data_IF_221877572718
#
_entry.id   IF_221877572718
#
_cell.length_a   1.000
_cell.length_b   1.000
_cell.length_c   1.000
_cell.angle_alpha   90.00
_cell.angle_beta   90.00
_cell.angle_gamma   90.00
#
_symmetry.space_group_name_H-M   'P 1'
#
loop_
_entity.id
_entity.type
_entity.pdbx_description
1 polymer ?
#
# COMPACT_ATOMS: atom_id res chain seq x y z
N UNK A 1 -10.61 -29.23 -6.13
CA UNK A 1 -9.76 -29.84 -6.49
C UNK A 1 -8.68 -30.73 -5.15
N UNK A 2 -8.80 -31.80 -5.35
CA UNK A 2 -8.02 -32.46 -3.77
C UNK A 2 -7.31 -32.26 -3.78
N UNK A 3 -6.42 -31.91 -2.59
CA UNK A 3 -5.17 -31.61 -1.77
C UNK A 3 -4.16 -32.98 -1.80
N UNK A 4 -4.88 -33.97 -2.88
CA UNK A 4 -3.83 -35.40 -3.03
C UNK A 4 -3.16 -35.08 -4.30
N UNK A 5 -4.20 -34.03 -5.45
CA UNK A 5 -3.32 -33.43 -6.75
C UNK A 5 -2.55 -32.82 -6.49
N UNK A 6 -2.52 -31.64 -5.62
CA UNK A 6 -1.40 -30.79 -5.36
C UNK A 6 -0.09 -31.36 -5.03
N UNK A 7 -0.32 -32.37 -4.05
CA UNK A 7 0.34 -32.91 -3.81
C UNK A 7 1.58 -33.55 -3.93
N UNK A 8 0.60 -34.43 -5.00
CA UNK A 8 1.39 -35.30 -6.33
C UNK A 8 2.23 -34.82 -7.44
N UNK A 9 1.27 -33.63 -7.62
CA UNK A 9 2.54 -32.59 -8.72
C UNK A 9 3.52 -32.26 -8.02
N UNK A 10 3.61 -31.61 -6.52
CA UNK A 10 4.91 -31.17 -5.94
C UNK A 10 5.78 -32.33 -5.90
N UNK A 11 5.34 -33.89 -5.48
CA UNK A 11 6.20 -34.62 -5.40
C UNK A 11 7.17 -35.19 -6.89
N UNK A 12 6.48 -35.28 -7.65
CA UNK A 12 6.98 -35.19 -9.06
C UNK A 12 7.91 -34.62 -9.59
N UNK A 13 7.84 -33.26 -8.92
CA UNK A 13 8.76 -32.27 -9.62
C UNK A 13 10.16 -32.63 -8.64
N UNK A 14 9.99 -33.01 -7.67
CA UNK A 14 11.45 -32.86 -6.60
C UNK A 14 12.39 -34.16 -6.95
N UNK A 15 11.82 -35.71 -7.38
CA UNK A 15 12.79 -36.57 -7.59
C UNK A 15 13.55 -36.75 -9.04
N UNK A 16 13.14 -35.83 -9.94
CA UNK A 16 14.28 -35.86 -11.17
C UNK A 16 15.34 -34.98 -11.26
N UNK A 17 16.26 -34.91 -10.17
CA UNK A 17 17.55 -33.09 -10.35
C UNK A 17 18.85 -34.00 -10.04
N UNK A 18 18.66 -35.55 -9.65
CA UNK A 18 19.88 -35.84 -8.71
C UNK A 18 21.45 -36.74 -9.40
N UNK A 19 20.86 -37.00 -10.54
CA UNK A 19 21.83 -37.86 -11.56
C UNK A 19 23.02 -37.75 -12.62
N UNK A 20 22.62 -36.63 -12.95
CA UNK A 20 23.83 -35.52 -14.18
C UNK A 20 24.47 -34.49 -14.34
N UNK A 21 25.09 -34.03 -13.24
CA UNK A 21 25.21 -32.83 -13.35
C UNK A 21 26.85 -31.68 -13.50
N UNK A 22 27.40 -32.92 -13.22
CA UNK A 22 28.84 -32.39 -13.26
C UNK A 22 29.62 -31.92 -14.44
N UNK A 23 29.46 -31.77 -15.81
CA UNK A 23 29.60 -31.31 -16.65
C UNK A 23 29.64 -30.53 -17.77
N UNK A 24 28.14 -29.92 -17.07
CA UNK A 24 27.76 -28.53 -17.52
C UNK A 24 28.23 -27.56 -17.09
N UNK A 25 28.09 -27.75 -15.75
CA UNK A 25 28.65 -26.04 -15.20
C UNK A 25 30.11 -25.50 -15.57
N UNK A 26 30.44 -26.67 -16.19
CA UNK A 26 32.30 -26.32 -16.69
C UNK A 26 31.89 -25.62 -18.30
N UNK A 27 30.77 -26.66 -19.04
CA UNK A 27 31.25 -26.22 -20.18
C UNK A 27 29.98 -24.40 -20.18
N UNK A 28 29.17 -24.18 -19.53
CA UNK A 28 28.62 -23.12 -19.53
C UNK A 28 29.77 -22.24 -18.61
N UNK A 29 30.26 -22.64 -17.50
CA UNK A 29 31.08 -21.40 -17.15
C UNK A 29 32.04 -20.60 -18.08
N UNK A 30 32.46 -20.97 -18.88
CA UNK A 30 33.58 -20.35 -20.15
C UNK A 30 32.04 -19.17 -20.61
N UNK A 31 31.55 -19.65 -20.69
CA UNK A 31 29.98 -18.29 -21.13
C UNK A 31 29.81 -17.53 -20.78
N UNK A 32 29.85 -17.46 -19.50
CA UNK A 32 29.02 -16.46 -18.17
C UNK A 32 29.92 -15.86 -17.48
N UNK A 33 31.51 -15.86 -17.81
CA UNK A 33 32.49 -15.21 -16.96
C UNK A 33 32.46 -13.55 -17.48
N UNK A 34 31.78 -12.72 -18.50
CA UNK A 34 31.84 -11.58 -18.68
C UNK A 34 30.23 -11.13 -17.93
N UNK A 35 30.58 -10.48 -16.40
CA UNK A 35 29.81 -9.77 -16.01
C UNK A 35 29.85 -8.58 -16.63
N UNK A 36 28.88 -8.29 -17.57
CA UNK A 36 28.38 -7.23 -17.85
C UNK A 36 28.26 -6.00 -16.92
N UNK A 37 29.25 -4.82 -16.76
CA UNK A 37 29.66 -3.93 -16.06
C UNK A 37 27.44 -3.20 -15.98
N UNK A 38 27.11 -3.17 -16.86
CA UNK A 38 25.49 -3.08 -17.45
C UNK A 38 24.63 -4.12 -16.51
N UNK A 39 24.62 -5.12 -15.96
CA UNK A 39 23.89 -5.79 -15.06
C UNK A 39 24.29 -5.60 -13.98
N UNK A 40 25.51 -5.27 -13.53
CA UNK A 40 25.90 -4.95 -12.13
C UNK A 40 25.20 -2.94 -11.64
N UNK A 41 26.08 -2.98 -12.59
CA UNK A 41 25.56 -0.80 -12.53
C UNK A 41 23.55 -1.04 -12.81
N UNK A 42 22.71 -1.52 -13.74
CA UNK A 42 21.48 -1.90 -13.29
C UNK A 42 21.30 -2.26 -11.81
N UNK A 43 21.57 -3.19 -11.79
CA UNK A 43 20.82 -4.36 -10.03
C UNK A 43 21.04 -2.98 -8.93
N UNK A 44 22.68 -2.17 -9.22
CA UNK A 44 23.17 -1.26 -8.25
C UNK A 44 22.06 0.20 -8.06
N UNK A 45 21.75 0.33 -8.98
CA UNK A 45 20.88 1.38 -9.40
C UNK A 45 19.44 1.22 -9.19
N UNK A 46 19.21 0.19 -9.38
CA UNK A 46 17.50 -0.43 -8.77
C UNK A 46 17.19 -0.41 -6.90
N UNK A 47 18.77 -0.84 -6.35
CA UNK A 47 18.93 -1.19 -5.24
C UNK A 47 18.88 0.05 -4.50
N UNK A 48 19.41 0.98 -5.08
CA UNK A 48 19.65 2.39 -4.62
C UNK A 48 18.22 3.33 -4.23
N UNK A 49 17.56 2.84 -5.65
CA UNK A 49 16.54 3.77 -5.33
C UNK A 49 15.52 2.69 -4.62
N UNK A 50 14.84 1.69 -4.92
CA UNK A 50 14.49 1.21 -3.70
C UNK A 50 14.60 1.80 -2.40
N UNK A 51 16.05 1.47 -1.91
CA UNK A 51 16.93 1.60 -0.76
C UNK A 51 15.97 3.15 -0.07
N UNK A 52 16.25 3.82 -1.16
CA UNK A 52 16.33 5.45 -0.51
C UNK A 52 14.32 5.58 -0.93
N UNK A 53 13.82 5.45 -1.81
CA UNK A 53 12.59 5.72 -1.89
C UNK A 53 11.42 4.42 -0.65
N UNK A 54 12.19 3.45 -0.13
CA UNK A 54 11.64 2.45 1.11
C UNK A 54 12.05 3.14 2.66
N UNK A 55 12.95 4.01 2.26
CA UNK A 55 13.86 4.85 3.52
C UNK A 55 12.73 6.09 3.68
N UNK A 56 12.11 6.83 2.53
CA UNK A 56 11.28 7.98 2.40
C UNK A 56 10.07 7.34 2.90
N UNK A 57 9.59 6.51 2.34
CA UNK A 57 8.00 6.18 3.05
C UNK A 57 7.94 5.43 4.26
N UNK A 58 9.14 4.57 4.61
CA UNK A 58 9.04 4.32 6.23
C UNK A 58 9.54 5.37 7.28
N UNK A 59 9.90 6.01 6.99
CA UNK A 59 10.31 7.29 7.88
C UNK A 59 9.24 8.23 8.00
N UNK A 60 8.33 8.65 6.68
CA UNK A 60 7.52 9.77 7.11
C UNK A 60 5.93 9.13 7.10
N UNK A 61 6.07 7.61 7.47
CA UNK A 61 4.38 6.95 7.98
C UNK A 61 4.35 6.24 9.31
N UNK A 62 5.22 6.84 9.99
CA UNK A 62 5.35 5.55 11.16
C UNK A 62 4.32 6.00 12.19
N UNK A 63 3.04 6.61 11.84
CA UNK A 63 2.37 6.39 13.16
C UNK A 63 0.99 5.68 12.68
N UNK A 64 0.32 4.36 13.62
CA UNK A 64 -0.49 4.07 13.75
C UNK A 64 -1.79 4.85 14.40
N UNK A 65 -1.67 5.80 15.50
CA UNK A 65 -2.71 6.12 16.59
C UNK A 65 -3.55 7.40 15.73
N UNK A 66 -4.16 7.23 14.01
CA UNK A 66 -4.60 8.22 13.82
C UNK A 66 -6.28 7.59 14.29
N UNK A 67 -7.01 8.79 14.86
CA UNK A 67 -8.28 8.88 15.10
C UNK A 67 -9.41 8.04 13.89
N UNK A 68 -8.85 7.98 12.65
CA UNK A 68 -9.52 7.74 10.97
C UNK A 68 -8.91 6.49 11.15
N UNK A 69 -9.46 5.44 11.27
CA UNK A 69 -9.49 4.05 11.10
C UNK A 69 -9.39 4.17 9.45
N UNK A 70 -9.85 4.64 8.83
CA UNK A 70 -9.39 4.86 7.56
C UNK A 70 -8.11 5.50 6.91
N UNK A 71 -7.54 6.64 7.48
CA UNK A 71 -6.34 7.18 7.45
C UNK A 71 -5.17 6.16 8.13
N UNK A 72 -5.68 5.85 8.97
CA UNK A 72 -4.38 4.46 9.76
C UNK A 72 -4.24 3.32 8.45
N UNK A 73 -5.41 2.87 8.00
CA UNK A 73 -5.15 1.49 6.91
C UNK A 73 -4.24 2.54 5.56
N UNK A 74 -4.53 3.31 5.16
CA UNK A 74 -3.76 4.44 4.47
C UNK A 74 -2.25 4.27 5.09
N UNK A 75 -2.17 4.60 6.29
CA UNK A 75 -0.79 4.54 6.93
C UNK A 75 -0.16 3.71 6.97
N UNK A 76 -0.63 2.46 7.04
CA UNK A 76 -0.38 1.06 7.10
C UNK A 76 0.13 0.67 5.79
N UNK A 77 -0.95 0.79 4.83
CA UNK A 77 -0.27 0.46 3.30
C UNK A 77 0.89 1.24 3.03
N UNK A 78 1.04 2.50 3.01
CA UNK A 78 2.06 3.70 2.84
C UNK A 78 3.39 2.51 3.65
N UNK A 79 3.32 2.64 4.72
CA UNK A 79 4.78 1.79 5.97
C UNK A 79 4.92 0.61 5.00
N UNK A 80 3.75 -0.19 4.26
CA UNK A 80 4.31 -1.59 3.81
C UNK A 80 4.64 -1.70 2.52
N UNK A 81 4.48 -0.65 1.61
CA UNK A 81 5.11 -0.43 0.87
C UNK A 81 6.71 0.68 0.54
N UNK A 82 7.19 1.10 1.80
CA UNK A 82 8.59 1.25 2.30
C UNK A 82 9.47 -0.24 2.86
N UNK A 83 8.70 -0.82 3.64
CA UNK A 83 9.14 -2.30 3.80
C UNK A 83 9.08 -2.95 2.32
N UNK A 84 8.55 -3.03 1.39
CA UNK A 84 8.84 -3.89 0.22
C UNK A 84 9.40 -3.36 -0.73
N UNK A 85 9.58 -2.18 -0.51
CA UNK A 85 10.86 -1.55 -1.19
C UNK A 85 12.35 -1.69 -0.27
N UNK A 86 12.52 -1.61 0.46
CA UNK A 86 13.63 -1.75 1.61
C UNK A 86 14.06 -3.26 1.24
N UNK A 87 13.20 -3.91 1.16
CA UNK A 87 13.10 -5.90 0.89
C UNK A 87 13.32 -5.90 -0.41
N UNK A 88 12.82 -5.18 -1.24
CA UNK A 88 13.21 -5.37 -3.17
C UNK A 88 14.98 -4.71 -3.29
N UNK A 89 14.98 -3.70 -2.52
CA UNK A 89 16.74 -3.01 -2.93
C UNK A 89 17.78 -4.54 -2.22
N UNK A 90 17.57 -5.05 -0.93
CA UNK A 90 18.00 -5.99 -0.56
C UNK A 90 18.37 -6.69 -1.29
N UNK A 91 17.12 -7.33 -1.96
CA UNK A 91 17.36 -9.05 -2.63
C UNK A 91 18.23 -8.44 -3.86
N UNK A 92 18.00 -7.08 -4.53
CA UNK A 92 18.67 -6.65 -5.36
C UNK A 92 20.28 -6.76 -4.85
N UNK A 93 20.47 -6.34 -4.01
CA UNK A 93 22.17 -6.61 -3.75
C UNK A 93 22.57 -7.68 -3.34
N UNK A 94 21.81 -8.61 -2.74
CA UNK A 94 21.93 -10.47 -2.74
C UNK A 94 22.00 -10.87 -4.52
N UNK A 95 21.70 -10.51 -5.26
CA UNK A 95 21.75 -10.91 -6.60
C UNK A 95 22.82 -10.31 -7.06
N UNK A 96 23.79 -9.00 -7.16
CA UNK A 96 25.23 -8.57 -6.94
C UNK A 96 26.00 -9.43 -6.24
N UNK A 97 25.90 -10.50 -5.55
CA UNK A 97 26.66 -11.19 -4.88
C UNK A 97 26.86 -12.68 -5.93
N UNK A 98 25.81 -12.95 -6.50
CA UNK A 98 26.03 -14.15 -7.65
C UNK A 98 25.68 -15.70 -7.12
N UNK A 99 25.77 -15.37 -6.03
CA UNK A 99 26.05 -16.70 -4.99
C UNK A 99 24.49 -17.32 -5.29
N UNK A 100 23.68 -16.58 -5.64
CA UNK A 100 22.11 -17.30 -5.86
C UNK A 100 21.59 -17.63 -7.49
N UNK A 101 22.72 -17.88 -8.27
CA UNK A 101 22.54 -18.12 -9.95
C UNK A 101 22.64 -19.09 -10.14
N UNK A 102 21.54 -19.94 -10.56
CA UNK A 102 21.25 -21.30 -11.16
C UNK A 102 21.75 -21.03 -12.22
N UNK A 103 22.27 -22.32 -12.71
CA UNK A 103 22.62 -22.30 -14.16
C UNK A 103 21.88 -23.92 -14.55
N UNK A 104 21.04 -23.69 -15.46
CA UNK A 104 20.56 -24.73 -16.01
C UNK A 104 20.94 -25.43 -17.42
N UNK A 105 20.31 -26.45 -17.62
CA UNK A 105 20.96 -27.33 -18.58
C UNK A 105 20.84 -26.63 -20.15
N UNK A 106 20.03 -26.16 -20.30
CA UNK A 106 20.42 -24.99 -22.05
C UNK A 106 21.55 -23.34 -21.20
N UNK A 107 22.65 -23.29 -20.62
CA UNK A 107 23.20 -22.68 -19.90
C UNK A 107 22.79 -21.22 -19.37
N UNK A 108 21.50 -21.21 -19.12
CA UNK A 108 20.57 -20.14 -19.10
C UNK A 108 20.82 -19.60 -17.22
N UNK A 109 20.69 -18.14 -17.13
CA UNK A 109 21.08 -18.17 -15.45
C UNK A 109 19.59 -17.64 -15.51
N UNK A 110 19.37 -18.55 -14.17
CA UNK A 110 18.49 -18.08 -12.70
C UNK A 110 18.67 -17.24 -11.98
N UNK A 111 18.01 -15.99 -11.49
CA UNK A 111 18.32 -15.34 -10.47
C UNK A 111 17.52 -15.69 -9.05
N UNK A 112 17.95 -16.69 -7.95
CA UNK A 112 16.78 -16.98 -7.22
C UNK A 112 16.62 -15.80 -6.19
N UNK A 113 17.66 -14.60 -5.85
CA UNK A 113 17.21 -13.63 -5.34
C UNK A 113 16.12 -13.17 -5.79
N UNK A 114 15.88 -13.46 -7.16
CA UNK A 114 14.88 -12.35 -7.62
C UNK A 114 13.35 -13.01 -7.77
N UNK A 115 13.36 -14.00 -7.55
CA UNK A 115 11.78 -15.36 -7.46
C UNK A 115 11.35 -14.92 -6.12
N UNK A 116 12.47 -15.36 -5.16
CA UNK A 116 12.14 -14.97 -4.14
C UNK A 116 11.54 -13.80 -3.58
N UNK A 117 12.11 -12.74 -4.10
CA UNK A 117 11.81 -11.56 -3.83
C UNK A 117 10.54 -11.24 -4.55
N UNK A 118 9.97 -11.18 -5.56
CA UNK A 118 8.43 -11.73 -5.75
C UNK A 118 7.35 -12.39 -5.49
N UNK A 119 8.13 -13.89 -5.09
CA UNK A 119 7.35 -14.26 -4.37
C UNK A 119 6.97 -13.68 -2.79
N UNK A 120 7.42 -13.16 -2.42
CA UNK A 120 7.33 -12.30 -1.24
C UNK A 120 6.55 -10.87 -1.74
N UNK A 121 7.45 -9.79 -2.34
CA UNK A 121 6.57 -8.36 -2.56
C UNK A 121 5.72 -8.71 -3.44
N UNK A 122 5.42 -9.28 -4.39
CA UNK A 122 3.80 -9.15 -5.51
C UNK A 122 2.64 -9.92 -3.93
N UNK A 123 3.06 -11.14 -2.95
CA UNK A 123 1.32 -11.00 -2.88
C UNK A 123 1.12 -10.06 -1.69
N UNK A 124 2.22 -9.70 -1.31
CA UNK A 124 2.34 -8.62 0.04
C UNK A 124 1.39 -6.64 -0.89
N UNK A 125 2.17 -6.77 -2.28
CA UNK A 125 1.43 -5.73 -2.78
C UNK A 125 -0.15 -6.12 -3.11
N UNK A 126 -0.58 -7.20 -3.78
CA UNK A 126 -1.63 -7.40 -3.63
C UNK A 126 -2.68 -7.50 -2.37
N UNK A 127 -2.16 -8.09 -1.48
CA UNK A 127 -2.95 -7.49 -0.12
C UNK A 127 -3.14 -6.00 0.50
N UNK A 128 -1.99 -5.67 0.17
CA UNK A 128 -2.47 -4.19 0.34
C UNK A 128 -3.57 -3.19 -0.29
N UNK A 129 -4.16 -3.81 -1.53
CA UNK A 129 -4.91 -3.42 -2.63
C UNK A 129 -6.16 -3.87 -1.65
N UNK A 130 -6.40 -5.08 -1.76
CA UNK A 130 -7.58 -5.70 -0.50
C UNK A 130 -7.76 -4.97 0.77
N UNK A 131 -6.69 -4.86 0.99
CA UNK A 131 -7.20 -3.75 2.70
C UNK A 131 -7.31 -2.61 2.32
N UNK A 132 -7.14 -1.79 1.15
CA UNK A 132 -7.70 -0.55 0.56
C UNK A 132 -8.91 -0.69 0.14
N UNK A 133 -9.35 -1.65 -0.73
CA UNK A 133 -10.69 -2.33 -1.12
C UNK A 133 -11.54 -2.22 0.33
N UNK A 134 -11.18 -2.31 0.92
CA UNK A 134 -12.09 -3.41 2.80
C UNK A 134 -12.78 -4.19 2.17
N UNK A 135 -11.98 -5.39 1.22
CA UNK A 135 -12.65 -6.76 0.56
C UNK A 135 -12.76 -7.62 2.06
N UNK A 136 -13.66 -8.51 2.03
CA UNK A 136 -13.93 -10.00 3.19
C UNK A 136 -12.42 -10.29 3.18
N UNK A 137 -12.57 -10.99 4.39
CA UNK A 137 -11.29 -11.70 4.53
C UNK A 137 -10.80 -12.61 3.79
N UNK A 138 -11.93 -13.16 3.24
CA UNK A 138 -11.77 -14.43 1.98
C UNK A 138 -11.34 -13.67 0.47
N UNK A 139 -12.22 -12.42 0.73
CA UNK A 139 -11.33 -11.98 -0.89
C UNK A 139 -9.71 -11.81 -1.08
N UNK A 140 -9.88 -10.94 0.62
CA UNK A 140 -8.20 -10.77 0.61
C UNK A 140 -7.02 -12.24 0.49
N UNK A 141 -7.06 -13.30 1.45
CA UNK A 141 -6.80 -14.26 1.08
C UNK A 141 -6.50 -14.84 -0.39
N UNK A 142 -7.87 -14.99 -0.89
CA UNK A 142 -7.81 -15.34 -2.63
C UNK A 142 -6.96 -14.16 -3.22
N UNK A 143 -6.98 -13.23 -3.17
CA UNK A 143 -5.83 -12.40 -4.22
C UNK A 143 -4.67 -12.87 -3.73
N UNK A 144 -3.83 -12.77 -2.22
CA UNK A 144 -3.18 -13.32 -2.02
C UNK A 144 -2.49 -14.78 -2.50
N UNK A 145 -3.38 -15.83 -2.36
CA UNK A 145 -3.21 -17.29 -3.07
C UNK A 145 -3.31 -17.37 -4.22
N UNK A 146 -4.07 -16.32 -4.81
CA UNK A 146 -3.81 -16.45 -6.52
C UNK A 146 -2.71 -15.61 -6.78
N UNK A 147 -2.11 -14.59 -6.55
CA UNK A 147 -0.68 -14.18 -6.63
C UNK A 147 0.37 -15.04 -6.60
N UNK A 148 0.18 -15.64 -5.21
CA UNK A 148 1.55 -16.44 -4.83
C UNK A 148 1.76 -17.62 -5.70
N UNK A 149 0.77 -18.23 -6.20
CA UNK A 149 0.53 -19.55 -6.69
C UNK A 149 0.64 -19.25 -8.30
N UNK A 150 0.40 -17.85 -8.79
CA UNK A 150 1.07 -17.56 -10.28
C UNK A 150 2.48 -17.49 -10.44
N UNK A 151 3.11 -16.83 -9.76
CA UNK A 151 4.67 -17.22 -9.30
C UNK A 151 5.48 -18.29 -8.95
N UNK A 152 4.67 -18.92 -8.37
CA UNK A 152 5.14 -20.31 -7.88
C UNK A 152 5.29 -21.22 -9.46
N UNK A 153 4.28 -20.90 -10.43
CA UNK A 153 3.92 -21.54 -11.04
C UNK A 153 5.03 -20.82 -12.52
N UNK A 154 5.10 -19.53 -12.62
CA UNK A 154 6.28 -18.78 -13.15
C UNK A 154 7.77 -19.27 -13.07
N UNK A 155 7.62 -20.20 -11.60
CA UNK A 155 9.51 -20.37 -11.13
C UNK A 155 9.35 -21.65 -12.26
N UNK A 156 8.52 -22.73 -11.55
CA UNK A 156 8.47 -24.03 -12.49
C UNK A 156 8.26 -24.23 -13.95
N UNK A 157 7.69 -23.14 -14.29
CA UNK A 157 7.92 -22.70 -15.77
C UNK A 157 9.40 -22.72 -16.41
N UNK A 158 10.32 -21.71 -15.32
CA UNK A 158 11.35 -21.02 -15.65
C UNK A 158 12.33 -22.47 -15.47
N UNK A 159 11.77 -23.07 -14.24
CA UNK A 159 13.04 -24.13 -14.31
C UNK A 159 13.17 -25.68 -14.94
N UNK A 160 11.60 -26.15 -14.88
CA UNK A 160 11.64 -27.40 -15.99
C UNK A 160 12.45 -27.62 -17.38
N UNK A 161 12.75 -28.50 -17.16
CA UNK A 161 14.01 -29.20 -18.26
C UNK A 161 13.09 -29.27 -19.40
N UNK A 162 12.10 -29.82 -19.83
CA UNK A 162 11.26 -29.96 -20.90
C UNK A 162 10.42 -28.71 -21.29
N UNK A 163 10.78 -28.47 -22.57
CA UNK A 163 9.83 -27.19 -22.97
C UNK A 163 8.32 -27.32 -23.07
N UNK A 164 8.17 -28.93 -23.16
CA UNK A 164 6.38 -29.12 -23.08
C UNK A 164 5.94 -28.44 -21.46
N UNK A 165 6.70 -28.72 -20.64
CA UNK A 165 6.59 -28.46 -19.34
C UNK A 165 6.64 -27.22 -19.15
N UNK A 166 7.58 -26.12 -19.35
CA UNK A 166 7.69 -25.13 -19.25
C UNK A 166 6.32 -24.28 -19.78
N UNK A 167 5.79 -24.44 -20.92
CA UNK A 167 4.58 -24.12 -21.41
C UNK A 167 3.09 -24.33 -20.95
N UNK A 168 3.33 -25.89 -20.35
CA UNK A 168 2.32 -26.56 -19.38
C UNK A 168 2.01 -25.38 -18.20
N UNK A 169 3.64 -25.38 -17.74
CA UNK A 169 3.31 -24.36 -15.95
C UNK A 169 3.19 -23.04 -16.31
N UNK A 170 3.44 -22.25 -17.13
CA UNK A 170 3.16 -21.18 -17.80
C UNK A 170 1.98 -20.36 -18.21
N UNK A 171 1.02 -21.54 -19.11
CA UNK A 171 -0.24 -21.49 -19.17
C UNK A 171 -1.43 -21.58 -18.07
N UNK A 172 -1.16 -22.77 -16.98
CA UNK A 172 -1.11 -22.66 -15.05
C UNK A 172 -1.08 -21.69 -14.95
N UNK A 173 0.36 -20.97 -14.53
CA UNK A 173 0.75 -19.85 -14.41
C UNK A 173 -0.70 -18.16 -14.52
N UNK A 174 -0.57 -18.44 -15.76
CA UNK A 174 -1.83 -17.64 -16.35
C UNK A 174 -3.05 -17.77 -16.24
N UNK A 175 -3.69 -18.86 -15.96
CA UNK A 175 -4.66 -19.46 -15.35
C UNK A 175 -5.12 -18.08 -13.76
N UNK A 176 -3.82 -18.45 -13.07
CA UNK A 176 -4.00 -17.69 -11.46
C UNK A 176 -3.96 -16.42 -11.77
N UNK A 177 -3.03 -15.62 -12.70
CA UNK A 177 -2.57 -14.56 -13.13
C UNK A 177 -4.79 -13.88 -13.23
N UNK A 178 -5.65 -14.56 -14.32
CA UNK A 178 -6.27 -14.38 -14.62
C UNK A 178 -7.40 -13.96 -13.30
N UNK A 179 -7.54 -15.64 -12.89
CA UNK A 179 -8.29 -15.40 -10.84
C UNK A 179 -7.89 -14.46 -10.43
N UNK A 180 -6.85 -13.85 -10.11
CA UNK A 180 -6.37 -12.56 -9.90
C UNK A 180 -6.90 -11.45 -10.24
N UNK A 181 -7.18 -11.16 -11.49
CA UNK A 181 -7.61 -10.07 -11.75
C UNK A 181 -8.97 -9.83 -11.41
N UNK A 182 -9.91 -11.27 -11.60
CA UNK A 182 -11.12 -11.65 -11.47
C UNK A 182 -11.32 -11.09 -10.20
N UNK A 183 -10.32 -11.42 -9.24
CA UNK A 183 -10.65 -11.31 -7.55
C UNK A 183 -10.23 -9.71 -7.11
N UNK A 184 -9.37 -9.19 -8.34
CA UNK A 184 -9.37 -7.69 -7.43
C UNK A 184 -10.65 -7.13 -8.40
N UNK A 185 -11.07 -7.48 -9.79
CA UNK A 185 -12.48 -6.93 -10.13
C UNK A 185 -13.72 -6.70 -9.16
N UNK A 186 -14.10 -8.12 -8.45
CA UNK A 186 -14.60 -8.67 -7.28
C UNK A 186 -14.70 -7.71 -6.69
N UNK A 187 -12.85 -7.42 -5.77
CA UNK A 187 -12.66 -6.05 -4.88
C UNK A 187 -13.53 -4.73 -4.96
N UNK A 188 -12.94 -4.17 -6.29
CA UNK A 188 -13.50 -3.27 -6.83
C UNK A 188 -15.57 -2.92 -6.48
N UNK A 189 -16.18 -3.91 -7.21
CA UNK A 189 -17.42 -4.65 -7.09
C UNK A 189 -17.80 -4.16 -5.66
N UNK A 190 -17.22 -5.20 -4.55
CA UNK A 190 -17.96 -5.26 -3.23
C UNK A 190 -17.58 -4.26 -2.75
N UNK A 191 -16.64 -3.31 -2.64
CA UNK A 191 -16.18 -2.36 -2.60
C UNK A 191 -17.56 -0.69 -2.98
N UNK A 192 -17.93 -0.97 -4.23
CA UNK A 192 -18.75 0.03 -4.88
C UNK A 192 -20.28 -0.05 -5.00
N UNK A 193 -21.05 -1.61 -3.90
CA UNK A 193 -22.22 -2.22 -4.31
C UNK A 193 -22.39 -2.38 -5.42
N UNK A 194 -21.38 -3.13 -6.75
CA UNK A 194 -21.60 -3.20 -8.03
C UNK A 194 -22.03 -2.25 -8.51
N UNK A 195 -21.50 -0.76 -8.22
CA UNK A 195 -21.75 0.95 -8.97
C UNK A 195 -20.47 0.40 -10.21
N UNK A 196 -19.18 -0.26 -10.06
CA UNK A 196 -18.33 0.05 -10.54
C UNK A 196 -17.46 -1.33 -10.68
N UNK A 197 -16.90 -1.59 -11.66
CA UNK A 197 -15.91 -2.79 -12.44
C UNK A 197 -14.42 -2.30 -12.96
N UNK A 198 -13.77 -3.07 -12.92
CA UNK A 198 -12.81 -3.14 -13.66
C UNK A 198 -12.87 -2.12 -15.31
N UNK A 199 -13.48 -2.08 -15.82
CA UNK A 199 -14.26 -1.77 -16.55
C UNK A 199 -14.93 -0.68 -16.85
N UNK A 200 -15.72 -0.50 -15.96
CA UNK A 200 -16.50 0.36 -15.91
C UNK A 200 -16.89 1.27 -14.67
N UNK A 201 -16.10 2.70 -14.52
CA UNK A 201 -16.39 3.60 -13.13
C UNK A 201 -14.82 4.55 -12.83
N UNK A 202 -14.18 5.59 -12.31
CA UNK A 202 -13.97 6.46 -11.78
C UNK A 202 -13.20 6.72 -10.22
N UNK A 203 -13.34 5.35 -9.67
CA UNK A 203 -12.57 5.77 -8.34
C UNK A 203 -11.54 5.68 -8.28
N UNK A 204 -10.66 5.90 -7.33
CA UNK A 204 -9.40 5.60 -7.45
C UNK A 204 -8.68 4.06 -7.25
N UNK A 205 -9.48 3.46 -6.78
CA UNK A 205 -9.66 1.88 -6.06
C UNK A 205 -9.19 1.04 -7.95
N UNK A 206 -10.47 1.85 -8.45
CA UNK A 206 -10.16 1.05 -9.89
C UNK A 206 -9.03 1.41 -11.00
N UNK A 207 -8.47 2.52 -10.78
CA UNK A 207 -6.90 3.36 -11.63
C UNK A 207 -6.30 2.31 -10.53
N UNK A 208 -5.87 2.53 -9.39
CA UNK A 208 -5.01 1.48 -8.79
C UNK A 208 -5.03 0.03 -9.24
N UNK A 209 -5.98 -1.21 -9.30
CA UNK A 209 -6.48 -2.34 -9.89
C UNK A 209 -5.31 -2.32 -11.40
N UNK A 210 -5.97 -1.22 -11.84
CA UNK A 210 -5.66 -1.06 -13.54
C UNK A 210 -4.08 -0.49 -13.79
N UNK A 211 -3.65 0.12 -13.15
CA UNK A 211 -1.77 0.10 -12.91
C UNK A 211 -1.08 -0.86 -12.79
N UNK A 212 -1.74 -1.55 -11.72
CA UNK A 212 -1.02 -2.81 -11.61
C UNK A 212 -1.59 -3.95 -12.59
N UNK A 213 -2.36 -3.92 -12.66
CA UNK A 213 -2.94 -5.09 -14.26
C UNK A 213 -2.40 -4.87 -15.14
N UNK A 214 -2.06 -3.49 -15.58
CA UNK A 214 -1.40 -3.16 -17.17
C UNK A 214 -0.06 -3.40 -16.63
N UNK A 215 0.51 -3.19 -15.80
CA UNK A 215 2.20 -3.00 -15.63
C UNK A 215 2.93 -4.71 -15.29
N UNK A 216 1.65 -5.29 -14.64
CA UNK A 216 1.42 -6.95 -14.63
C UNK A 216 1.77 -7.77 -15.71
N UNK A 217 0.64 -7.29 -16.57
CA UNK A 217 0.39 -8.02 -17.70
C UNK A 217 1.68 -7.93 -18.72
N UNK A 218 2.84 -7.01 -18.37
CA UNK A 218 3.95 -7.34 -19.49
C UNK A 218 5.21 -8.22 -18.83
N UNK A 219 4.86 -8.50 -17.53
CA UNK A 219 5.58 -9.84 -17.04
C UNK A 219 5.71 -11.16 -17.92
N UNK A 220 4.41 -11.95 -18.12
CA UNK A 220 4.02 -13.28 -18.94
C UNK A 220 5.03 -12.75 -20.50
N UNK A 221 4.67 -11.44 -21.18
CA UNK A 221 5.10 -11.16 -22.03
C UNK A 221 6.52 -11.04 -22.73
N UNK A 222 7.40 -10.54 -21.09
CA UNK A 222 8.44 -10.67 -21.60
C UNK A 222 9.40 -12.14 -21.00
N UNK A 223 8.66 -12.77 -20.07
CA UNK A 223 8.53 -14.35 -20.15
C UNK A 223 8.74 -14.66 -21.65
N UNK A 224 7.74 -14.96 -22.62
CA UNK A 224 8.21 -15.61 -23.51
C UNK A 224 8.33 -14.80 -24.97
N UNK A 225 8.92 -14.05 -24.81
CA UNK A 225 10.04 -13.31 -25.39
C UNK A 225 11.51 -13.58 -25.06
N UNK A 226 11.59 -14.17 -23.54
CA UNK A 226 13.01 -14.16 -23.54
C UNK A 226 13.69 -15.70 -23.85
N UNK A 227 14.76 -15.86 -23.45
CA UNK A 227 15.15 -17.14 -23.97
C UNK A 227 14.70 -18.70 -23.76
N UNK A 228 14.10 -18.59 -22.43
CA UNK A 228 13.20 -19.60 -22.07
C UNK A 228 12.00 -19.79 -22.66
N UNK A 229 11.54 -19.02 -23.34
CA UNK A 229 9.86 -19.08 -24.20
C UNK A 229 10.86 -19.20 -25.59
N UNK A 230 10.53 -18.08 -26.33
CA UNK A 230 10.69 -17.94 -27.84
C UNK A 230 11.91 -17.47 -28.49
N UNK A 231 13.01 -17.42 -27.05
CA UNK A 231 14.66 -16.96 -27.71
C UNK A 231 14.97 -15.64 -28.71
N UNK A 232 13.68 -14.55 -28.14
CA UNK A 232 13.27 -13.53 -29.65
C UNK A 232 14.63 -12.02 -29.30
N UNK A 233 14.61 -12.18 -27.63
CA UNK A 233 15.25 -11.33 -26.76
C UNK A 233 16.32 -11.56 -26.11
N UNK A 234 17.76 -11.04 -25.80
CA UNK A 234 18.72 -11.39 -25.21
C UNK A 234 18.45 -11.12 -23.23
N UNK A 235 19.44 -11.70 -22.96
CA UNK A 235 19.06 -11.84 -21.62
C UNK A 235 19.44 -10.73 -21.20
N UNK A 236 20.71 -9.76 -21.46
CA UNK A 236 20.53 -8.40 -20.64
C UNK A 236 19.28 -7.64 -21.06
N UNK A 237 18.91 -7.85 -22.05
CA UNK A 237 17.74 -6.91 -22.60
C UNK A 237 16.11 -7.44 -21.56
N UNK A 238 16.60 -8.50 -21.30
CA UNK A 238 15.51 -8.91 -20.31
C UNK A 238 15.37 -8.70 -19.05
N UNK A 239 16.79 -8.74 -18.57
CA UNK A 239 16.95 -7.97 -17.59
C UNK A 239 16.51 -6.78 -17.71
N UNK A 240 17.13 -5.62 -17.86
CA UNK A 240 16.65 -4.10 -18.57
C UNK A 240 15.11 -4.09 -18.19
N UNK A 241 14.80 -4.35 -19.42
CA UNK A 241 13.03 -4.53 -19.30
C UNK A 241 12.35 -4.96 -17.99
N UNK A 242 12.60 -6.04 -17.82
CA UNK A 242 11.92 -6.56 -16.25
C UNK A 242 12.30 -5.71 -15.12
N UNK A 243 14.04 -5.16 -15.21
CA UNK A 243 14.14 -4.17 -13.80
C UNK A 243 13.58 -2.92 -14.33
N UNK A 244 12.96 -2.22 -15.05
CA UNK A 244 12.26 -1.30 -15.32
C UNK A 244 10.71 -1.35 -15.63
N UNK A 245 9.69 -2.21 -15.53
CA UNK A 245 9.05 -2.90 -15.69
C UNK A 245 8.65 -3.20 -13.74
N UNK A 246 9.88 -3.69 -12.85
CA UNK A 246 9.56 -4.02 -11.28
C UNK A 246 9.54 -2.58 -10.66
N UNK A 247 10.53 -1.60 -11.51
CA UNK A 247 10.61 -0.37 -10.88
C UNK A 247 9.54 0.50 -10.84
N UNK A 248 8.50 0.50 -12.18
CA UNK A 248 7.65 0.88 -13.04
C UNK A 248 6.36 0.50 -11.48
N UNK A 249 6.15 -0.57 -11.47
CA UNK A 249 5.02 -1.01 -11.11
C UNK A 249 5.07 -1.00 -9.78
N UNK A 250 6.78 -0.99 -8.83
CA UNK A 250 6.61 -0.84 -7.27
C UNK A 250 6.19 0.78 -7.13
N UNK A 251 7.19 1.72 -7.89
CA UNK A 251 7.28 3.01 -7.49
C UNK A 251 5.60 3.87 -8.02
N UNK A 252 4.98 3.44 -8.79
CA UNK A 252 3.36 3.65 -9.52
C UNK A 252 2.71 3.27 -8.59
N UNK A 253 2.79 2.34 -8.15
CA UNK A 253 1.66 1.78 -6.64
C UNK A 253 1.98 2.55 -5.83
N UNK A 254 2.80 2.80 -5.25
CA UNK A 254 3.75 3.35 -3.89
C UNK A 254 3.34 4.96 -3.87
N UNK A 255 3.50 5.70 -5.25
CA UNK A 255 3.25 6.96 -5.37
C UNK A 255 1.33 7.40 -5.76
N UNK A 256 0.63 6.30 -6.57
CA UNK A 256 -0.69 6.51 -6.55
C UNK A 256 -1.18 6.35 -5.25
N UNK A 257 -0.63 5.78 -4.31
CA UNK A 257 -1.20 5.47 -2.87
C UNK A 257 -0.76 6.42 -1.93
N UNK A 258 0.36 7.07 -2.33
CA UNK A 258 0.82 8.40 -1.52
C UNK A 258 -0.28 9.52 -1.90
N UNK A 259 -0.51 9.59 -3.34
CA UNK A 259 -1.47 10.78 -3.51
C UNK A 259 -2.87 10.60 -3.44
N UNK A 260 -3.79 9.44 -3.34
CA UNK A 260 -4.76 8.64 -2.88
C UNK A 260 -4.84 9.33 -1.24
N UNK A 261 -4.15 9.60 -0.61
CA UNK A 261 -3.91 9.37 0.82
C UNK A 261 -4.04 10.80 0.75
N UNK A 262 -3.07 12.17 -0.02
CA UNK A 262 -2.54 13.08 0.18
C UNK A 262 -4.28 14.32 -0.06
N UNK A 263 -4.71 13.59 -1.23
CA UNK A 263 -6.00 13.56 -1.41
C UNK A 263 -6.56 13.87 -0.55
N UNK A 264 -7.18 12.64 0.26
CA UNK A 264 -8.27 12.46 1.15
C UNK A 264 -7.61 13.07 2.39
N UNK A 265 -6.49 13.18 2.93
CA UNK A 265 -6.69 14.08 3.90
C UNK A 265 -6.72 15.70 4.14
N UNK A 266 -6.50 16.23 2.62
CA UNK A 266 -6.88 17.61 1.94
C UNK A 266 -8.59 17.98 2.09
N UNK A 267 -8.93 16.59 1.86
CA UNK A 267 -11.03 16.33 1.63
C UNK A 267 -11.29 16.50 3.40
N UNK A 268 -10.22 15.62 4.19
CA UNK A 268 -11.07 15.62 5.66
C UNK A 268 -10.69 16.74 6.53
N UNK A 269 -10.14 17.83 5.91
CA UNK A 269 -9.19 19.06 6.88
C UNK A 269 -10.21 20.18 6.39
N UNK A 270 -10.77 20.08 5.01
CA UNK A 270 -12.07 21.25 4.13
C UNK A 270 -13.83 20.77 4.58
N UNK A 271 -13.58 19.48 5.47
CA UNK A 271 -14.83 18.97 5.92
C UNK A 271 -14.32 19.27 7.58
N UNK A 272 -14.05 19.07 7.86
CA UNK A 272 -13.61 19.62 9.61
C UNK A 272 -13.85 21.49 9.37
N UNK A 273 -13.15 21.90 8.65
CA UNK A 273 -13.39 23.35 8.94
C UNK A 273 -14.77 24.25 8.01
N UNK A 274 -15.52 23.18 7.58
CA UNK A 274 -16.64 23.33 6.74
C UNK A 274 -17.55 23.08 8.47
N UNK A 275 -17.34 21.81 9.36
CA UNK A 275 -17.85 21.22 10.62
C UNK A 275 -17.96 22.48 11.41
N UNK A 276 -16.54 23.15 11.64
CA UNK A 276 -16.27 24.31 12.63
C UNK A 276 -17.14 25.40 11.98
N UNK A 277 -17.21 25.41 10.96
CA UNK A 277 -17.96 27.41 10.60
C UNK A 277 -19.57 26.98 10.52
N UNK A 278 -20.09 25.28 10.17
CA UNK A 278 -22.00 25.12 10.32
C UNK A 278 -21.43 24.14 10.49
N UNK A 279 -22.13 24.11 12.36
CA UNK A 279 -21.96 22.82 13.04
C UNK A 279 -23.80 21.96 12.84
N UNK A 280 -24.38 22.53 11.95
CA UNK A 280 -25.99 22.18 11.24
C UNK A 280 -25.08 21.44 10.63
N UNK A 281 -24.48 21.75 9.27
CA UNK A 281 -23.49 20.76 8.34
C UNK A 281 -23.30 19.51 8.37
N UNK A 282 -22.57 19.46 9.62
CA UNK A 282 -21.93 18.14 10.54
C UNK A 282 -22.86 17.32 10.71
N UNK A 283 -24.38 17.31 11.13
CA UNK A 283 -25.11 16.69 11.42
C UNK A 283 -25.91 15.88 10.36
N UNK A 284 -25.87 16.49 8.64
CA UNK A 284 -26.36 15.86 7.64
C UNK A 284 -25.27 15.45 6.91
N UNK A 285 -23.86 16.21 7.21
CA UNK A 285 -22.75 15.02 6.08
C UNK A 285 -22.36 13.25 6.84
N UNK A 286 -22.47 13.22 7.64
CA UNK A 286 -22.00 11.81 8.52
C UNK A 286 -22.68 10.75 8.57
N UNK A 287 -24.40 11.42 7.29
CA UNK A 287 -25.11 9.96 6.70
C UNK A 287 -24.60 10.08 5.72
N UNK A 288 -23.59 10.11 4.90
CA UNK A 288 -23.93 10.20 3.34
C UNK A 288 -22.46 10.06 3.11
N UNK A 289 -21.26 9.68 3.13
CA UNK A 289 -20.10 9.28 2.76
C UNK A 289 -19.97 7.81 2.21
N UNK A 290 -19.87 7.11 1.43
CA UNK A 290 -19.52 5.84 1.26
C UNK A 290 -17.88 6.25 1.10
N UNK A 291 -17.15 4.64 1.75
CA UNK A 291 -15.78 5.17 2.57
C UNK A 291 -14.27 5.07 1.11
N UNK A 292 -14.92 4.37 0.22
CA UNK A 292 -13.77 4.04 -0.70
C UNK A 292 -13.88 4.57 -2.56
N UNK A 293 -15.04 4.78 -2.49
CA UNK A 293 -15.51 5.09 -3.75
C UNK A 293 -15.70 6.89 -4.32
N UNK A 294 -15.84 7.66 -2.96
CA UNK A 294 -16.14 8.80 -3.43
C UNK A 294 -17.38 9.41 -3.87
N UNK A 295 -18.17 8.28 -4.21
CA UNK A 295 -19.22 8.16 -4.83
C UNK A 295 -20.70 8.74 -3.76
N UNK A 296 -21.15 10.18 -4.22
CA UNK A 296 -22.76 9.97 -3.14
C UNK A 296 -23.37 8.74 -3.08
N UNK A 297 -24.03 7.90 -2.33
CA UNK A 297 -24.95 7.00 -2.21
C UNK A 297 -26.41 7.62 -2.42
N UNK A 298 -26.97 7.37 -3.95
CA UNK A 298 -27.87 8.01 -4.30
C UNK A 298 -28.26 9.01 -5.53
N UNK A 299 -28.26 8.60 -6.50
CA UNK A 299 -28.66 9.27 -7.68
C UNK A 299 -30.17 10.22 -7.57
N UNK A 300 -29.90 11.49 -6.83
CA UNK A 300 -30.72 12.85 -7.28
C UNK A 300 -30.05 13.27 -8.24
N UNK A 301 -30.63 13.05 -9.52
CA UNK A 301 -29.90 14.05 -10.39
C UNK A 301 -29.49 15.56 -10.45
N UNK A 302 -29.66 15.84 -8.66
CA UNK A 302 -29.54 17.52 -8.59
C UNK A 302 -28.27 18.40 -7.83
N UNK A 303 -27.00 17.42 -7.34
CA UNK A 303 -26.52 18.29 -6.98
C UNK A 303 -24.96 18.19 -6.86
N UNK A 304 -24.61 17.48 -8.36
CA UNK A 304 -22.96 17.73 -8.50
C UNK A 304 -22.62 19.33 -8.42
N UNK A 305 -23.33 19.78 -9.32
CA UNK A 305 -23.40 21.19 -9.80
C UNK A 305 -23.54 22.79 -8.43
N UNK A 306 -24.35 21.61 -7.46
CA UNK A 306 -24.17 22.33 -6.45
C UNK A 306 -23.34 22.07 -4.67
N UNK A 307 -22.93 21.13 -5.39
CA UNK A 307 -21.64 20.79 -4.54
C UNK A 307 -20.52 21.40 -4.84
N UNK A 308 -19.91 21.23 -6.09
CA UNK A 308 -18.78 21.80 -6.88
C UNK A 308 -18.95 23.43 -6.94
N UNK A 309 -20.16 23.92 -6.92
CA UNK A 309 -20.45 25.33 -6.87
C UNK A 309 -20.01 25.66 -5.11
N UNK A 310 -20.88 24.99 -4.44
CA UNK A 310 -20.53 25.05 -2.75
C UNK A 310 -19.47 25.35 -2.37
N UNK A 311 -18.48 23.90 -2.66
CA UNK A 311 -16.78 23.89 -2.44
C UNK A 311 -15.99 25.16 -3.44
N UNK A 312 -16.36 25.59 -4.63
CA UNK A 312 -15.62 26.89 -5.03
C UNK A 312 -16.03 27.68 -4.65
N UNK A 313 -16.91 28.22 -3.95
CA UNK A 313 -17.57 29.13 -3.25
C UNK A 313 -17.08 29.00 -2.20
N UNK A 314 -16.69 28.37 -1.21
CA UNK A 314 -16.07 28.36 0.12
C UNK A 314 -14.30 28.02 -0.25
N UNK A 315 -13.79 27.64 -1.28
CA UNK A 315 -12.60 27.65 -1.28
C UNK A 315 -12.54 29.36 -1.97
N UNK A 316 -13.46 29.99 -2.77
CA UNK A 316 -12.83 31.49 -2.93
C UNK A 316 -13.72 32.61 -2.10
N UNK A 317 -13.86 31.86 -1.08
CA UNK A 317 -14.07 32.32 0.39
C UNK A 317 -12.69 32.59 1.22
N UNK A 318 -12.21 31.30 1.58
CA UNK A 318 -11.09 30.84 1.91
C UNK A 318 -9.82 32.01 1.28
N UNK A 319 -10.01 31.70 -0.15
CA UNK A 319 -8.81 32.85 -0.70
C UNK A 319 -9.32 34.62 -0.49
N UNK A 320 -10.22 34.99 -0.71
CA UNK A 320 -10.30 36.02 0.12
C UNK A 320 -10.11 36.30 1.19
N UNK A 321 -10.31 35.58 2.23
CA UNK A 321 -10.09 35.54 3.85
C UNK A 321 -8.54 35.52 3.83
N UNK A 322 -7.60 35.46 2.98
CA UNK A 322 -6.09 35.11 3.65
C UNK A 322 -5.57 36.52 2.51
N UNK A 323 -6.28 37.21 1.75
CA UNK A 323 -5.77 38.32 1.10
C UNK A 323 -5.98 39.10 2.18
N UNK A 324 -7.70 39.96 2.62
CA UNK A 324 -7.34 40.40 3.85
C UNK A 324 -6.53 40.25 5.32
N UNK A 325 -6.14 39.30 5.37
CA UNK A 325 -5.09 39.47 6.67
C UNK A 325 -3.85 39.76 5.87
N UNK A 326 -3.26 39.25 4.75
CA UNK A 326 -2.22 39.74 4.39
C UNK A 326 -2.20 41.65 3.87
N UNK A 327 -3.55 41.91 3.87
CA UNK A 327 -3.50 43.47 3.78
C UNK A 327 -3.45 44.30 4.75
N UNK A 328 -3.91 43.72 6.10
CA UNK A 328 -4.27 44.30 7.83
C UNK A 328 -2.78 44.31 7.81
N UNK A 329 -1.52 43.22 7.89
CA UNK A 329 -0.07 43.41 8.15
C UNK A 329 0.41 44.53 7.47
N UNK A 330 0.31 44.86 6.13
CA UNK A 330 0.57 45.80 6.02
C UNK A 330 0.25 47.28 6.11
N UNK A 331 -0.21 47.59 6.80
CA UNK A 331 -0.91 48.96 7.09
C UNK A 331 -0.55 49.17 8.73
N UNK A 332 0.09 48.41 9.55
CA UNK A 332 0.20 48.05 10.79
C UNK A 332 1.85 48.81 11.34
N UNK A 333 2.51 49.44 10.12
CA UNK A 333 3.88 49.63 10.23
C UNK A 333 4.06 51.39 10.43
N UNK A 334 3.55 52.07 10.86
CA UNK A 334 3.18 53.73 11.20
C UNK A 334 3.33 54.01 12.09
N UNK A 335 4.24 53.87 13.55
CA UNK A 335 3.70 54.62 14.57
C UNK A 335 5.19 54.49 15.53
N UNK A 336 6.09 55.33 15.21
CA UNK A 336 7.22 55.58 16.19
C UNK A 336 8.95 56.85 15.38
N UNK A 337 8.24 58.07 16.06
CA UNK A 337 9.16 59.13 15.62
C UNK A 337 9.34 60.37 17.19
N UNK A 338 10.86 60.29 17.33
CA UNK A 338 10.85 61.07 18.37
C UNK A 338 11.35 60.68 19.46
N UNK A 339 12.60 61.60 20.05
CA UNK A 339 13.26 62.61 20.41
C UNK A 339 14.85 62.70 20.78
N UNK A 340 15.74 63.33 20.19
CA UNK A 340 16.28 64.09 20.63
C UNK A 340 17.66 64.65 20.07
N UNK A 341 18.08 65.70 19.20
CA UNK A 341 18.37 67.28 19.44
C UNK A 341 19.85 67.76 19.88
N UNK A 342 20.94 68.41 19.34
CA UNK A 342 21.66 68.96 19.55
C UNK A 342 23.35 68.55 19.86
N UNK A 343 24.33 69.12 19.32
CA UNK A 343 24.74 70.49 19.02
C UNK A 343 26.37 70.26 18.78
N UNK A 344 26.51 71.58 17.74
CA UNK A 344 27.62 72.38 17.40
C UNK A 344 29.10 71.50 16.90
N UNK A 345 29.97 71.60 15.44
CA UNK A 345 30.57 72.85 15.37
C UNK A 345 32.08 73.08 15.19
N UNK A 346 32.87 73.13 14.13
CA UNK A 346 33.74 73.63 13.83
C UNK A 346 34.41 74.33 12.76
N UNK A 347 34.60 74.93 11.99
CA UNK A 347 35.72 75.54 11.12
C UNK A 347 36.94 74.38 9.70
N UNK A 348 37.27 75.00 9.06
CA UNK A 348 37.27 75.88 7.83
C UNK A 348 38.09 75.99 6.40
N UNK A 349 37.90 76.38 5.40
CA UNK A 349 38.40 76.53 3.99
C UNK A 349 39.51 77.16 4.09
N UNK A 350 40.68 77.07 2.91
CA UNK A 350 40.12 77.30 1.64
C UNK A 350 40.58 76.52 0.31
N UNK A 351 40.16 76.79 -0.87
CA UNK A 351 40.60 77.06 -2.32
C UNK A 351 41.12 76.01 -3.11
N UNK A 352 41.61 75.45 -4.29
CA UNK A 352 40.02 76.02 -5.15
C UNK A 352 40.34 75.18 -6.59
N UNK A 353 38.37 75.44 -7.02
CA UNK A 353 38.45 74.88 -8.33
C UNK A 353 38.78 73.83 -9.29
N UNK A 354 37.19 73.12 -9.50
CA UNK A 354 36.94 72.89 -11.20
C UNK A 354 36.71 71.54 -11.39
N UNK A 355 35.13 71.61 -11.13
CA UNK A 355 34.25 71.01 -11.99
C UNK A 355 33.75 69.42 -12.05
N UNK A 356 32.92 69.08 -11.30
CA UNK A 356 32.01 67.61 -11.95
C UNK A 356 32.24 66.36 -12.73
N UNK A 357 32.28 65.71 -11.47
CA UNK A 357 30.91 65.17 -11.35
C UNK A 357 30.67 63.59 -12.11
N UNK A 358 29.83 62.58 -11.63
CA UNK A 358 30.27 61.62 -10.43
C UNK A 358 29.70 60.31 -10.72
N UNK A 359 30.51 58.70 -10.95
CA UNK A 359 30.52 58.21 -9.98
C UNK A 359 29.33 57.26 -9.66
N UNK A 360 28.75 55.87 -9.88
CA UNK A 360 29.49 54.59 -9.73
C UNK A 360 29.94 54.32 -8.52
N UNK A 361 29.22 52.82 -8.20
CA UNK A 361 29.97 52.07 -7.45
C UNK A 361 30.38 51.91 -5.68
N UNK A 362 29.73 50.77 -5.12
CA UNK A 362 30.39 49.81 -4.30
C UNK A 362 31.81 50.36 -3.70
N UNK A 363 32.03 49.56 -2.76
CA UNK A 363 31.63 48.23 -2.04
C UNK A 363 32.56 47.88 -0.67
N UNK A 364 31.88 46.26 0.15
CA UNK A 364 32.90 45.90 0.59
C UNK A 364 33.16 45.87 2.53
N UNK A 365 32.84 45.11 3.02
CA UNK A 365 33.76 43.99 3.59
C UNK A 365 33.55 44.91 5.39
N UNK A 366 33.89 43.68 5.87
CA UNK A 366 34.54 43.45 7.38
C UNK A 366 33.87 43.64 8.77
N UNK A 367 34.20 41.59 9.15
CA UNK A 367 34.11 41.66 10.77
C UNK A 367 33.47 42.06 12.10
N UNK A 368 33.05 41.52 13.10
CA UNK A 368 32.63 41.79 14.18
C UNK A 368 33.11 40.22 14.78
N UNK A 369 33.53 40.04 16.01
CA UNK A 369 33.97 38.94 17.17
C UNK A 369 33.24 39.45 18.36
N UNK A 370 32.90 38.57 19.37
CA UNK A 370 33.00 38.22 20.71
C UNK A 370 32.13 39.15 21.35
N UNK A 371 30.90 38.70 22.67
CA UNK A 371 31.38 38.49 23.74
C UNK A 371 31.01 39.65 25.20
N UNK A 372 29.75 39.55 25.73
CA UNK A 372 29.82 39.70 27.15
C UNK A 372 29.24 40.64 27.90
N UNK A 373 28.65 41.47 28.93
CA UNK A 373 27.79 40.42 29.72
C UNK A 373 26.35 41.33 29.81
N UNK A 374 25.36 40.59 30.85
CA UNK A 374 24.88 41.49 31.84
C UNK A 374 23.07 40.54 32.48
N UNK A 375 23.37 39.82 33.36
CA UNK A 375 22.24 39.25 33.91
C UNK A 375 20.88 39.79 34.37
N UNK A 376 20.45 39.18 34.94
CA UNK A 376 19.04 39.14 35.85
C UNK A 376 17.58 38.77 35.19
N UNK A 377 16.71 37.59 35.65
CA UNK A 377 16.75 36.38 36.70
C UNK A 377 15.46 35.81 36.55
N UNK A 378 14.88 34.72 37.48
CA UNK A 378 14.05 34.03 37.41
C UNK A 378 13.27 32.53 36.69
N UNK A 379 13.28 31.65 37.04
CA UNK A 379 12.48 30.45 36.79
C UNK A 379 13.16 29.67 36.36
N UNK A 380 13.43 28.58 37.12
CA UNK A 380 13.43 26.82 37.46
C UNK A 380 12.28 26.27 36.40
N UNK A 381 12.84 25.17 35.58
CA UNK A 381 12.56 23.62 35.58
C UNK A 381 13.18 23.05 34.70
N UNK A 382 13.71 21.77 34.74
CA UNK A 382 14.31 20.62 34.37
C UNK A 382 14.03 20.20 32.80
N UNK A 383 15.45 20.50 31.95
CA UNK A 383 14.98 19.41 30.71
C UNK A 383 16.14 18.36 30.66
N UNK A 384 15.38 16.82 30.75
CA UNK A 384 16.09 16.04 30.12
C UNK A 384 15.44 15.32 29.46
N UNK A 385 15.45 14.92 27.84
CA UNK A 385 14.60 14.32 26.91
C UNK A 385 15.38 14.48 25.46
N UNK A 386 16.29 13.57 25.56
CA UNK A 386 16.70 13.16 23.96
C UNK A 386 16.93 11.63 24.13
N UNK A 387 16.25 10.67 24.69
CA UNK A 387 15.68 9.56 24.92
C UNK A 387 14.60 9.04 24.11
N UNK A 388 13.75 9.69 23.95
CA UNK A 388 12.03 9.49 23.48
C UNK A 388 12.25 8.93 22.11
N UNK A 389 12.81 9.78 21.06
CA UNK A 389 13.07 9.47 19.70
C UNK A 389 13.24 7.89 19.43
N UNK A 390 14.42 8.03 19.98
CA UNK A 390 15.01 6.01 19.54
C UNK A 390 13.96 5.10 20.13
N UNK A 391 13.20 5.08 21.30
CA UNK A 391 12.49 4.41 21.92
C UNK A 391 11.34 4.34 21.09
N UNK A 392 10.54 5.20 20.69
CA UNK A 392 9.48 4.87 19.68
C UNK A 392 9.50 4.06 18.54
N UNK A 393 10.86 4.41 17.54
CA UNK A 393 11.00 3.08 16.62
C UNK A 393 11.13 1.51 16.93
N UNK A 394 11.78 1.52 17.93
CA UNK A 394 11.96 0.26 18.20
C UNK A 394 10.67 -0.57 18.91
N UNK A 395 9.28 0.32 19.68
CA UNK A 395 8.39 -0.05 19.82
C UNK A 395 7.14 -0.25 18.84
N UNK A 396 7.69 0.55 17.56
CA UNK A 396 6.80 0.15 16.61
C UNK A 396 7.09 -1.19 15.64
N UNK A 397 8.42 -2.01 15.94
CA UNK A 397 9.41 -3.17 15.17
C UNK A 397 8.13 -4.22 16.16
N UNK A 398 7.57 -4.02 17.41
CA UNK A 398 6.54 -5.05 17.99
C UNK A 398 5.47 -5.27 17.86
N UNK A 399 4.65 -4.26 17.60
CA UNK A 399 3.57 -4.00 17.29
C UNK A 399 2.50 -5.51 16.44
N UNK A 400 3.53 -5.78 16.00
CA UNK A 400 2.96 -7.44 15.17
C UNK A 400 2.25 -8.33 16.57
N UNK A 401 2.77 -8.24 17.85
CA UNK A 401 2.80 -8.45 18.74
C UNK A 401 0.83 -8.55 19.11
N UNK A 402 0.71 -7.00 18.89
CA UNK A 402 -0.42 -6.24 19.07
C UNK A 402 -1.71 -6.71 18.08
N UNK A 403 -0.92 -6.85 16.88
CA UNK A 403 -1.91 -7.65 15.58
C UNK A 403 -2.11 -8.61 15.66
N UNK A 404 -1.24 -9.96 16.09
CA UNK A 404 -1.29 -11.01 16.60
C UNK A 404 -2.05 -11.29 17.70
N UNK A 405 -2.19 -10.31 19.28
CA UNK A 405 -3.27 -10.34 20.17
C UNK A 405 -4.41 -10.09 19.41
N UNK A 406 -4.59 -9.05 18.17
CA UNK A 406 -6.29 -8.69 17.60
C UNK A 406 -6.81 -9.84 16.83
N UNK A 407 -5.39 -10.43 16.39
CA UNK A 407 -6.16 -11.60 15.49
C UNK A 407 -6.69 -13.12 16.35
N UNK A 408 -6.25 -13.07 17.27
CA UNK A 408 -5.91 -13.99 18.53
C UNK A 408 -7.58 -14.00 19.52
N UNK A 409 -8.13 -12.80 19.52
CA UNK A 409 -9.03 -12.01 20.26
C UNK A 409 -10.06 -11.96 19.17
N UNK A 410 -9.88 -12.14 17.92
CA UNK A 410 -11.01 -11.78 17.03
C UNK A 410 -11.42 -13.67 16.20
N UNK A 411 -10.07 -14.42 16.29
CA UNK A 411 -10.17 -16.27 16.22
C UNK A 411 -11.15 -16.60 17.78
N UNK A 412 -10.75 -15.92 18.88
CA UNK A 412 -11.31 -16.60 19.92
C UNK A 412 -13.10 -16.55 20.19
N UNK A 413 -13.33 -14.63 19.52
CA UNK A 413 -14.84 -14.48 19.27
C UNK A 413 -15.34 -15.37 18.89
N UNK A 414 -14.66 -15.70 17.00
CA UNK A 414 -15.74 -16.53 16.32
C UNK A 414 -15.44 -18.26 16.59
N UNK A 415 -14.87 -18.23 17.36
CA UNK A 415 -15.00 -19.87 17.85
C UNK A 415 -16.09 -20.28 19.37
N UNK A 416 -16.37 -18.92 19.67
CA UNK A 416 -17.33 -19.13 20.90
C UNK A 416 -16.98 -19.53 22.15
N UNK A 417 -15.63 -19.47 22.02
CA UNK A 417 -14.97 -19.71 23.71
C UNK A 417 -15.49 -18.64 24.57
N UNK A 418 -16.30 -18.72 25.29
CA UNK A 418 -16.63 -18.11 26.34
C UNK A 418 -14.71 -18.36 27.27
N UNK A 419 -14.24 -16.89 27.94
CA UNK A 419 -12.93 -17.42 28.60
C UNK A 419 -13.30 -17.99 30.02
N UNK A 420 -12.17 -19.01 29.99
CA UNK A 420 -12.18 -19.47 31.74
C UNK A 420 -12.80 -18.58 32.44
N UNK A 421 -13.84 -18.67 33.14
CA UNK A 421 -13.64 -18.08 34.21
C UNK A 421 -13.12 -18.39 35.09
N UNK A 422 -12.34 -18.55 36.29
CA UNK A 422 -11.17 -18.63 36.89
C UNK A 422 -12.26 -18.47 38.39
N UNK A 423 -13.07 -18.86 39.00
CA UNK A 423 -13.85 -18.63 40.25
C UNK A 423 -12.66 -19.25 41.20
N UNK A 424 -12.01 -18.34 41.77
CA UNK A 424 -11.42 -17.99 43.10
C UNK A 424 -12.64 -17.31 43.97
N UNK A 425 -13.33 -18.83 44.66
CA UNK A 425 -14.02 -18.50 45.87
C UNK A 425 -15.17 -19.33 46.39
N UNK A 426 -14.27 -20.30 47.33
CA UNK A 426 -14.60 -21.40 47.83
C UNK A 426 -14.74 -21.29 49.25
N UNK A 427 -14.99 -20.65 50.48
CA UNK A 427 -15.45 -20.41 51.88
C UNK A 427 -16.81 -20.41 51.50
N UNK A 428 -17.00 -21.77 52.84
CA UNK A 428 -17.84 -22.27 53.56
C UNK A 428 -19.13 -20.72 53.79
N UNK A 429 -20.45 -21.17 53.53
CA UNK A 429 -21.44 -21.32 54.58
C UNK A 429 -22.76 -22.05 54.49
N UNK A 430 -22.56 -23.00 54.97
CA UNK A 430 -24.52 -24.06 54.81
C UNK A 430 -24.94 -22.96 55.99
N UNK A 431 -26.11 -22.77 55.56
CA UNK A 431 -27.55 -22.85 56.10
C UNK A 431 -28.51 -22.50 55.92
N UNK A 432 -29.91 -23.57 56.16
CA UNK A 432 -31.02 -23.17 56.38
C UNK A 432 -32.35 -22.68 54.96
N UNK A 433 -32.76 -23.69 55.11
CA UNK A 433 -34.70 -23.50 55.03
C UNK A 433 -35.39 -22.44 54.13
N UNK A 434 -36.32 -23.50 53.48
CA UNK A 434 -37.97 -23.68 53.49
C UNK A 434 -39.14 -22.91 52.29
N UNK A 435 -39.35 -23.15 51.68
CA UNK A 435 -41.20 -23.26 51.41
C UNK A 435 -40.80 -23.46 49.62
N UNK A 436 -41.77 -24.37 49.40
CA UNK A 436 -43.11 -24.71 49.49
C UNK A 436 -43.58 -24.34 48.18
N UNK A 437 -44.29 -24.81 47.40
CA UNK A 437 -45.48 -24.24 46.44
C UNK A 437 -45.46 -24.97 45.00
N UNK A 438 -45.70 -26.35 44.68
CA UNK A 438 -46.63 -26.66 44.13
C UNK A 438 -47.37 -25.81 43.09
N UNK A 439 -47.61 -26.23 42.02
CA UNK A 439 -48.67 -25.54 40.91
C UNK A 439 -48.15 -27.07 39.90
N UNK A 440 -49.40 -27.39 39.97
CA UNK A 440 -49.93 -28.94 39.00
C UNK A 440 -50.59 -28.39 37.21
N UNK A 441 -50.47 -28.90 36.19
CA UNK A 441 -51.42 -29.04 35.90
C UNK A 441 -51.20 -28.80 33.96
N UNK A 442 -51.31 -29.67 33.22
CA UNK A 442 -51.30 -29.38 31.96
C UNK A 442 -51.12 -29.65 30.45
N UNK A 443 -51.94 -31.26 30.20
CA UNK A 443 -51.85 -31.86 29.14
C UNK A 443 -52.49 -31.30 28.23
N UNK A 444 -52.03 -31.10 26.94
CA UNK A 444 -52.92 -30.85 25.90
C UNK A 444 -52.43 -31.81 24.56
N UNK A 445 -52.53 -33.11 24.38
CA UNK A 445 -52.59 -33.63 22.76
C UNK A 445 -53.19 -33.05 22.16
N UNK A 446 -53.05 -33.08 20.66
CA UNK A 446 -53.89 -33.77 19.46
C UNK A 446 -53.52 -32.94 17.82
N UNK A 447 -53.24 -33.86 17.17
CA UNK A 447 -53.65 -33.13 15.72
C UNK A 447 -52.51 -32.90 14.47
N UNK A 448 -51.92 -33.67 13.62
CA UNK A 448 -52.84 -34.66 12.80
C UNK A 448 -53.20 -34.16 11.41
N UNK A 449 -52.56 -34.50 10.54
CA UNK A 449 -52.72 -34.53 9.22
C UNK A 449 -51.69 -33.09 8.71
N UNK A 450 -51.24 -32.99 7.25
CA UNK A 450 -51.69 -34.39 5.80
C UNK A 450 -50.32 -34.09 5.06
N UNK A 451 -50.65 -35.18 4.17
CA UNK A 451 -49.61 -35.30 3.14
C UNK A 451 -49.26 -34.27 1.80
N UNK A 452 -48.57 -34.25 0.99
CA UNK A 452 -48.57 -33.88 -0.11
C UNK A 452 -47.08 -34.12 -1.14
N UNK A 453 -47.58 -35.42 -1.22
CA UNK A 453 -46.47 -35.75 -2.19
C UNK A 453 -46.69 -34.98 -3.60
N UNK A 454 -45.49 -34.50 -4.25
CA UNK A 454 -45.53 -33.88 -5.36
C UNK A 454 -44.39 -34.58 -6.97
N UNK A 455 -44.91 -35.93 -7.16
CA UNK A 455 -44.41 -36.12 -8.69
C UNK A 455 -44.19 -35.51 -9.88
N UNK A 456 -43.32 -35.06 -10.37
CA UNK A 456 -42.54 -34.83 -11.45
C UNK A 456 -43.92 -34.71 -13.12
N UNK A 457 -42.92 -33.79 -13.81
CA UNK A 457 -43.22 -34.68 -14.84
C UNK A 457 -41.49 -34.16 -15.95
N UNK A 458 -41.21 -34.71 -16.71
CA UNK A 458 -40.12 -35.05 -17.30
C UNK A 458 -40.67 -34.28 -18.68
N UNK A 459 -39.58 -33.98 -19.41
CA UNK A 459 -39.18 -33.59 -20.71
C UNK A 459 -38.27 -33.97 -21.13
N UNK A 460 -38.66 -34.66 -21.96
CA UNK A 460 -37.68 -35.46 -22.78
C UNK A 460 -38.42 -34.05 -24.39
N UNK A 461 -37.17 -33.95 -24.87
CA UNK A 461 -37.29 -33.42 -26.36
C UNK A 461 -36.01 -33.65 -27.19
N UNK A 462 -36.23 -34.57 -28.01
CA UNK A 462 -34.88 -34.70 -28.76
C UNK A 462 -35.40 -34.48 -30.43
N UNK A 463 -34.91 -33.65 -30.82
CA UNK A 463 -34.14 -33.58 -32.21
C UNK A 463 -32.82 -33.27 -32.44
N UNK A 464 -32.47 -34.14 -33.16
CA UNK A 464 -32.88 -34.62 -35.02
C UNK A 464 -32.14 -33.91 -35.91
N UNK A 465 -30.77 -34.27 -36.01
CA UNK A 465 -30.01 -34.29 -37.54
C UNK A 465 -29.59 -33.16 -37.95
N UNK A 466 -28.74 -32.55 -38.76
CA UNK A 466 -28.35 -32.62 -39.60
C UNK A 466 -26.63 -32.12 -40.11
N UNK A 467 -26.21 -33.40 -40.89
CA UNK A 467 -25.02 -32.63 -41.45
C UNK A 467 -24.81 -31.87 -42.55
N UNK A 468 -23.74 -30.80 -42.32
CA UNK A 468 -23.51 -30.80 -43.65
C UNK A 468 -22.40 -29.92 -43.92
N UNK A 469 -21.16 -30.92 -44.66
CA UNK A 469 -20.17 -30.89 -45.12
C UNK A 469 -19.95 -29.43 -45.77
N UNK A 470 -18.38 -28.49 -45.69
CA UNK A 470 -18.04 -28.49 -46.72
C UNK A 470 -16.54 -27.84 -46.12
#
# INVERSE_FOLDING_TARGET
>A
MSARVISALVALGITSVMGVTTDYITKCSAELTEDSLLRRGVLIGQASLFFLVGVFFWTRFPDPHLKDERLAVFSMCMSLNGYIMLFSGFFNLVGLSQIDDFVLEDCVKIDAARAFQWAVSCPLLTWQISLLARGKKQRQIEVVLSTFFCLLLGLFSTIAPERTYRYLYFAASTVFYILLIVNLDWAIRETTENRESLLKGESHLRKIVLCVSATWTVFPIVWLLGPLGTAAVTDDAILIVTTVIDISAKLLLAFYVYFVRSEWQRMLQVDEEVAKADPSHARRHKRAKSLVTGNKPGGGKGTSDEASAYRAATLARLAAEGQEQSSAEMHGGDVEKGLIREDSALYATPDGTKRSSILKASPASGRVQLQREREKGVGEKAGGSDGIAHQVVINNLFDAQALLQALRKAEAAAIGEAPPVFNTDASSRVNSKRGVGVGLSGMREEGGGDQGARTVPTMLGGVGGRLSTD
#
